data_IF_105641946319
#
_entry.id   IF_105641946319
#
_cell.length_a   1.000
_cell.length_b   1.000
_cell.length_c   1.000
_cell.angle_alpha   90.00
_cell.angle_beta   90.00
_cell.angle_gamma   90.00
#
_symmetry.space_group_name_H-M   'P 1'
#
loop_
_entity.id
_entity.type
_entity.pdbx_description
1 polymer ?
#
# COMPACT_ATOMS: atom_id res chain seq x y z
N UNK A 1 -13.38 17.34 1.16
CA UNK A 1 -12.67 15.70 0.00
C UNK A 1 -13.95 15.95 -0.31
N UNK A 2 -14.38 15.73 -1.59
CA UNK A 2 -15.99 15.07 -2.57
C UNK A 2 -15.76 13.52 -2.14
N UNK A 3 -16.51 13.31 -1.21
CA UNK A 3 -16.54 11.88 -1.17
C UNK A 3 -17.80 11.17 -1.52
N UNK A 4 -17.31 10.84 -3.16
CA UNK A 4 -18.52 9.81 -3.43
C UNK A 4 -18.56 8.18 -2.69
N UNK A 5 -19.81 7.65 -2.40
CA UNK A 5 -20.02 6.40 -1.59
C UNK A 5 -19.83 5.24 -2.65
N UNK A 6 -18.95 4.63 -2.55
CA UNK A 6 -19.63 3.16 -4.01
C UNK A 6 -19.84 2.31 -3.02
N UNK A 7 -21.22 1.67 -3.22
CA UNK A 7 -21.09 0.25 -2.51
C UNK A 7 -20.86 -0.75 -3.89
N UNK A 8 -19.57 -1.52 -3.43
CA UNK A 8 -19.49 -2.79 -4.30
C UNK A 8 -19.87 -4.21 -3.58
N UNK A 9 -20.55 -4.64 -4.43
CA UNK A 9 -21.61 -5.74 -4.08
C UNK A 9 -20.94 -6.84 -3.65
N UNK A 10 -22.39 -7.75 -2.72
CA UNK A 10 -21.50 -8.91 -2.19
C UNK A 10 -21.01 -8.97 -0.44
N UNK A 11 -20.07 -9.51 -0.47
CA UNK A 11 -19.38 -9.51 0.71
C UNK A 11 -18.86 -7.91 0.94
N UNK A 12 -18.37 -7.43 -0.55
CA UNK A 12 -17.59 -5.89 -0.13
C UNK A 12 -18.82 -4.97 0.06
N UNK A 13 -20.30 -4.92 0.43
CA UNK A 13 -21.16 -4.28 0.35
C UNK A 13 -21.17 -3.11 1.76
N UNK A 14 -19.74 -3.61 2.29
CA UNK A 14 -19.53 -2.96 3.75
C UNK A 14 -18.30 -1.84 3.57
N UNK A 15 -17.46 -2.51 2.13
CA UNK A 15 -16.64 -1.77 1.55
C UNK A 15 -17.49 -0.35 1.25
N UNK A 16 -16.45 1.08 2.06
CA UNK A 16 -16.83 2.19 1.29
C UNK A 16 -15.76 2.81 0.93
N UNK A 17 -15.48 3.31 -0.68
CA UNK A 17 -14.22 3.78 -1.02
C UNK A 17 -14.73 5.50 -1.26
N UNK A 18 -13.61 6.03 -1.00
CA UNK A 18 -13.35 7.36 -0.95
C UNK A 18 -12.90 8.21 -2.18
N UNK A 19 -13.07 8.57 -3.07
CA UNK A 19 -12.25 9.43 -4.44
C UNK A 19 -11.96 10.59 -3.36
N UNK A 20 -10.42 10.36 -4.18
CA UNK A 20 -9.41 11.77 -3.52
C UNK A 20 -9.37 12.53 -4.60
N UNK A 21 -9.28 13.93 -4.36
CA UNK A 21 -8.60 14.96 -5.23
C UNK A 21 -7.56 14.73 -5.15
N UNK A 22 -6.50 15.58 -6.43
CA UNK A 22 -5.03 15.41 -6.30
C UNK A 22 -4.58 16.55 -4.66
N UNK A 23 -5.73 17.52 -4.42
CA UNK A 23 -5.05 18.39 -3.20
C UNK A 23 -5.07 16.99 -2.08
N UNK A 24 -6.55 16.45 -1.65
CA UNK A 24 -6.28 15.75 -0.55
C UNK A 24 -5.58 14.42 -0.89
N UNK A 25 -5.25 13.94 -1.75
CA UNK A 25 -4.13 13.23 -1.76
C UNK A 25 -2.55 13.59 -1.50
N UNK A 26 -2.21 14.91 -1.55
CA UNK A 26 -1.18 15.23 -1.42
C UNK A 26 -1.17 15.39 0.17
N UNK A 27 -2.67 16.19 0.87
CA UNK A 27 -2.60 16.54 1.82
C UNK A 27 -2.46 14.91 2.36
N UNK A 28 -2.49 14.16 2.54
CA UNK A 28 -2.32 12.77 3.17
C UNK A 28 -1.04 12.14 3.11
N UNK A 29 -0.38 12.52 1.84
CA UNK A 29 0.70 11.79 1.63
C UNK A 29 1.87 11.38 2.52
N UNK A 30 2.03 12.84 3.37
CA UNK A 30 3.25 12.26 4.23
C UNK A 30 2.95 11.30 4.75
N UNK A 31 1.47 10.99 5.54
CA UNK A 31 1.51 10.04 6.55
C UNK A 31 1.45 9.01 6.16
N UNK A 32 1.16 8.77 4.75
CA UNK A 32 1.09 7.49 3.50
C UNK A 32 2.63 6.80 3.77
N UNK A 33 3.37 8.06 3.31
CA UNK A 33 4.90 8.05 3.03
C UNK A 33 5.50 7.11 4.30
N UNK A 34 4.83 7.63 5.76
CA UNK A 34 5.60 7.16 6.80
C UNK A 34 5.17 5.65 7.40
N UNK A 35 3.62 5.85 6.83
CA UNK A 35 3.36 4.17 6.97
C UNK A 35 3.95 2.62 6.13
N UNK A 36 4.39 3.36 4.78
CA UNK A 36 4.98 2.60 3.51
C UNK A 36 6.27 2.45 4.06
N UNK A 37 7.04 3.37 4.85
CA UNK A 37 8.20 2.86 5.23
C UNK A 37 8.10 2.04 6.47
N UNK A 38 6.99 2.12 7.08
CA UNK A 38 6.90 1.18 8.40
C UNK A 38 6.49 -0.29 7.82
N UNK A 39 6.00 -0.43 6.65
CA UNK A 39 5.40 -1.83 6.17
C UNK A 39 7.09 -2.35 5.42
N UNK A 40 7.68 -1.64 4.77
CA UNK A 40 9.06 -1.89 4.57
C UNK A 40 10.18 -2.48 5.53
N UNK A 41 9.96 -1.60 6.47
CA UNK A 41 10.67 -2.63 7.88
C UNK A 41 10.40 -3.28 8.30
N UNK A 42 9.11 -3.93 8.40
CA UNK A 42 8.20 -4.63 9.00
C UNK A 42 8.49 -6.22 8.10
N UNK A 43 8.48 -6.07 6.35
CA UNK A 43 9.12 -7.18 5.68
C UNK A 43 10.63 -7.15 5.70
N UNK A 44 11.40 -6.44 5.62
CA UNK A 44 12.86 -6.71 5.67
C UNK A 44 12.97 -7.70 7.19
N UNK A 45 12.19 -7.27 8.28
CA UNK A 45 12.00 -8.16 9.64
C UNK A 45 12.06 -9.70 9.24
N UNK A 46 10.82 -9.80 8.68
CA UNK A 46 10.45 -11.03 8.06
C UNK A 46 11.21 -11.98 7.66
N UNK A 47 12.13 -11.04 5.99
CA UNK A 47 12.72 -11.80 5.88
C UNK A 47 14.63 -12.27 6.43
N UNK A 48 14.14 -11.10 7.46
CA UNK A 48 15.61 -11.24 8.32
C UNK A 48 15.40 -12.76 9.15
N UNK A 49 14.40 -12.99 9.54
CA UNK A 49 14.25 -13.84 10.89
C UNK A 49 13.84 -15.10 9.68
N UNK A 50 12.84 -14.88 8.58
CA UNK A 50 13.48 -16.24 7.69
C UNK A 50 14.81 -16.89 6.98
N UNK A 51 15.52 -15.48 6.79
CA UNK A 51 17.14 -16.44 6.79
C UNK A 51 17.73 -17.33 8.00
N UNK A 52 17.55 -16.64 8.67
CA UNK A 52 18.28 -16.94 10.33
C UNK A 52 17.42 -18.45 10.76
N UNK A 53 16.28 -18.63 10.17
CA UNK A 53 15.52 -19.84 10.08
C UNK A 53 16.00 -21.11 8.94
N UNK A 54 16.74 -20.14 7.99
CA UNK A 54 17.19 -21.62 6.71
C UNK A 54 18.11 -21.69 7.04
N UNK A 55 18.94 -20.63 7.12
CA UNK A 55 20.43 -20.69 7.60
C UNK A 55 21.29 -20.78 8.53
N UNK A 56 20.83 -21.17 9.60
CA UNK A 56 21.46 -20.89 10.81
C UNK A 56 21.72 -22.40 11.62
N UNK A 57 22.77 -23.15 11.45
CA UNK A 57 22.67 -24.83 11.73
C UNK A 57 21.84 -25.08 12.85
N UNK A 58 21.91 -23.70 14.36
CA UNK A 58 21.26 -23.97 15.59
C UNK A 58 19.55 -24.52 15.07
N UNK A 59 19.04 -23.97 14.57
CA UNK A 59 17.65 -24.35 14.16
C UNK A 59 17.25 -25.60 13.58
N UNK A 60 18.51 -26.54 13.00
CA UNK A 60 18.25 -27.28 12.32
C UNK A 60 18.78 -28.68 13.63
N UNK A 61 19.24 -28.20 14.40
CA UNK A 61 20.56 -29.15 15.53
C UNK A 61 19.07 -29.11 16.76
N UNK A 62 18.59 -27.96 16.72
CA UNK A 62 17.53 -28.49 17.81
C UNK A 62 15.88 -27.36 17.73
N UNK A 63 15.20 -28.61 17.92
CA UNK A 63 13.75 -28.85 17.50
C UNK A 63 13.36 -27.44 18.76
N UNK A 64 13.60 -27.55 19.93
CA UNK A 64 12.58 -26.53 20.80
C UNK A 64 13.53 -24.75 20.23
N UNK A 65 14.67 -24.65 19.94
CA UNK A 65 15.11 -23.33 19.18
C UNK A 65 14.88 -22.90 18.08
N UNK A 66 14.33 -23.93 16.97
CA UNK A 66 13.36 -24.01 15.90
C UNK A 66 11.96 -23.53 16.25
N UNK A 67 11.51 -24.24 16.96
CA UNK A 67 9.79 -24.42 17.48
C UNK A 67 9.67 -22.07 17.93
N UNK A 68 10.50 -22.10 18.76
CA UNK A 68 10.86 -20.36 19.26
C UNK A 68 11.17 -19.34 18.23
N UNK A 69 12.04 -20.22 17.20
CA UNK A 69 12.18 -18.69 15.87
C UNK A 69 11.12 -19.03 15.63
N UNK A 70 10.51 -19.91 15.24
CA UNK A 70 9.35 -19.95 14.04
C UNK A 70 8.23 -19.15 14.51
N UNK A 71 8.07 -19.20 15.82
CA UNK A 71 6.98 -18.10 16.31
C UNK A 71 7.54 -16.70 16.48
N UNK A 72 8.54 -16.53 16.59
CA UNK A 72 8.75 -14.85 16.27
C UNK A 72 8.69 -14.73 14.73
N UNK A 73 8.93 -15.82 13.71
CA UNK A 73 8.63 -15.12 12.20
C UNK A 73 7.11 -15.04 12.36
N UNK A 74 6.29 -15.77 12.60
CA UNK A 74 4.93 -15.68 12.50
C UNK A 74 4.06 -14.32 13.17
N UNK A 75 4.99 -14.13 14.54
CA UNK A 75 4.64 -12.78 14.56
C UNK A 75 4.79 -11.80 14.02
N UNK A 76 6.01 -11.70 13.25
CA UNK A 76 6.34 -10.78 11.90
C UNK A 76 6.31 -10.39 10.83
N UNK A 77 5.43 -11.57 10.61
CA UNK A 77 4.02 -11.62 8.97
C UNK A 77 2.75 -11.04 9.80
N UNK A 78 2.51 -11.49 11.19
CA UNK A 78 1.27 -10.97 11.45
C UNK A 78 1.40 -9.20 11.60
N UNK A 79 2.49 -8.92 12.00
CA UNK A 79 2.80 -7.54 12.18
C UNK A 79 2.98 -6.91 10.90
N UNK A 80 3.42 -7.64 9.49
CA UNK A 80 3.59 -7.04 8.55
C UNK A 80 2.01 -6.87 7.82
N UNK A 81 1.10 -7.75 7.80
CA UNK A 81 0.16 -7.77 7.29
C UNK A 81 -0.54 -6.96 7.93
N UNK A 82 -0.39 -6.75 9.25
CA UNK A 82 -1.49 -5.56 10.25
C UNK A 82 -0.88 -4.35 9.13
N UNK A 83 0.50 -4.01 9.39
CA UNK A 83 0.89 -2.70 8.76
C UNK A 83 0.01 -2.32 7.26
N UNK A 84 0.21 -3.67 6.41
CA UNK A 84 -0.80 -3.36 5.31
C UNK A 84 -1.79 -2.72 5.15
N UNK A 85 -2.88 -3.82 6.12
CA UNK A 85 -4.14 -3.11 6.12
C UNK A 85 -4.34 -1.65 7.08
N UNK A 86 -3.16 -1.84 7.65
CA UNK A 86 -3.62 0.24 8.37
C UNK A 86 -3.39 0.49 7.34
N UNK A 87 -2.40 0.88 6.33
CA UNK A 87 -2.20 1.59 5.38
C UNK A 87 -3.48 1.65 4.55
N UNK A 88 -3.81 0.32 4.06
CA UNK A 88 -4.87 0.38 3.29
C UNK A 88 -6.63 1.43 3.77
N UNK A 89 -6.60 1.17 5.21
CA UNK A 89 -7.64 1.65 6.02
C UNK A 89 -7.81 2.84 5.58
N UNK A 90 -6.51 3.57 5.30
CA UNK A 90 -6.93 5.23 4.78
C UNK A 90 -7.38 5.18 3.45
N UNK A 91 -7.84 4.30 2.75
CA UNK A 91 -8.05 4.27 1.27
C UNK A 91 -7.29 4.46 0.52
N UNK A 92 -6.02 4.03 0.37
CA UNK A 92 -4.93 3.97 0.08
C UNK A 92 -4.65 2.08 -1.07
N UNK A 93 -4.65 2.07 -1.96
CA UNK A 93 -4.30 0.70 -2.51
C UNK A 93 -2.60 0.41 -2.76
N UNK A 94 -2.40 -0.67 -2.04
CA UNK A 94 -1.18 -0.88 -2.37
C UNK A 94 -1.10 -2.02 -3.44
N UNK A 95 -0.25 -1.60 -4.98
CA UNK A 95 -0.18 -1.85 -6.10
C UNK A 95 1.16 -2.76 -5.69
N UNK A 96 2.17 -2.42 -5.43
CA UNK A 96 3.10 -3.39 -5.06
C UNK A 96 4.08 -2.80 -3.86
N UNK A 97 4.46 -3.73 -3.20
CA UNK A 97 5.64 -3.45 -1.85
C UNK A 97 7.02 -3.42 -2.51
N UNK A 98 7.14 -4.37 -3.02
CA UNK A 98 8.88 -4.48 -3.96
C UNK A 98 8.86 -3.34 -4.53
N UNK A 99 8.17 -3.00 -5.65
CA UNK A 99 8.28 -1.82 -6.33
C UNK A 99 7.97 0.03 -5.80
N UNK A 100 7.68 -0.52 -4.58
CA UNK A 100 7.17 0.67 -4.42
C UNK A 100 6.18 1.83 -5.23
N UNK A 101 4.57 1.04 -5.33
CA UNK A 101 3.76 1.62 -5.87
C UNK A 101 2.20 1.35 -5.23
N UNK A 102 1.90 2.78 -5.10
CA UNK A 102 0.97 3.22 -4.14
C UNK A 102 -0.21 3.65 -5.60
N UNK A 103 -1.52 3.54 -5.20
CA UNK A 103 -2.45 4.09 -6.14
C UNK A 103 -4.11 4.62 -4.58
N UNK A 104 -4.60 5.96 -5.54
CA UNK A 104 -5.26 6.62 -4.79
C UNK A 104 -6.31 6.68 -6.00
N UNK A 105 -7.76 6.17 -5.35
CA UNK A 105 -9.21 6.20 -6.05
C UNK A 105 -8.99 7.49 -6.51
N UNK A 106 -9.39 7.69 -7.63
CA UNK A 106 -10.21 8.93 -8.04
C UNK A 106 -11.09 9.31 -9.15
N UNK A 107 -11.58 10.27 -9.62
CA UNK A 107 -11.59 11.00 -10.67
C UNK A 107 -11.48 11.76 -11.38
N UNK A 108 -11.68 11.67 -12.71
CA UNK A 108 -11.02 12.63 -13.53
C UNK A 108 -12.45 12.24 -15.05
N UNK A 109 -13.00 13.47 -15.04
CA UNK A 109 -13.96 13.64 -16.04
C UNK A 109 -15.27 12.75 -16.01
N UNK A 110 -15.81 12.63 -14.76
CA UNK A 110 -16.62 10.72 -14.18
C UNK A 110 -16.29 9.93 -14.35
N UNK A 111 -15.18 9.64 -14.89
CA UNK A 111 -14.22 8.43 -15.00
C UNK A 111 -12.99 7.81 -13.81
N UNK A 112 -13.48 6.55 -13.09
CA UNK A 112 -12.45 6.64 -12.06
C UNK A 112 -11.15 6.52 -12.75
N UNK A 113 -10.08 6.98 -12.30
CA UNK A 113 -8.65 6.44 -12.43
C UNK A 113 -7.90 6.54 -11.29
N UNK A 114 -6.40 5.82 -10.98
CA UNK A 114 -5.63 5.97 -10.09
C UNK A 114 -4.49 7.22 -10.34
N UNK A 115 -4.61 7.95 -9.02
CA UNK A 115 -3.77 8.16 -8.62
C UNK A 115 -2.38 7.67 -8.26
N UNK A 116 -1.40 7.93 -8.94
CA UNK A 116 -0.02 6.80 -8.72
C UNK A 116 1.14 7.56 -8.08
N UNK A 117 1.33 7.20 -6.92
CA UNK A 117 2.30 7.52 -6.36
C UNK A 117 3.56 6.34 -6.62
N UNK A 118 4.95 6.09 -6.41
CA UNK A 118 5.93 5.36 -6.75
C UNK A 118 7.10 6.10 -5.56
N UNK A 119 7.46 5.30 -4.75
CA UNK A 119 8.94 4.95 -3.52
C UNK A 119 9.68 6.20 -4.57
N UNK A 120 9.39 7.22 -3.63
CA UNK A 120 10.77 8.92 -3.69
C UNK A 120 10.27 9.56 -4.36
N UNK A 121 8.65 9.79 -5.05
CA UNK A 121 8.11 11.15 -5.26
C UNK A 121 7.70 11.84 -3.58
N UNK A 122 7.94 12.76 -3.49
CA UNK A 122 7.44 13.32 -2.68
C UNK A 122 5.94 13.99 -2.77
N UNK A 123 5.32 14.16 -4.20
CA UNK A 123 4.13 14.37 -4.02
C UNK A 123 3.46 14.09 -5.51
N UNK A 124 1.82 13.53 -6.12
CA UNK A 124 0.83 13.25 -6.58
C UNK A 124 1.05 13.73 -7.94
N UNK A 125 1.99 13.56 -8.74
CA UNK A 125 2.20 13.68 -10.15
C UNK A 125 2.15 12.57 -11.55
N UNK A 126 0.94 11.78 -11.30
CA UNK A 126 0.95 10.96 -12.27
C UNK A 126 -0.38 10.60 -11.73
N UNK A 127 -1.36 9.90 -12.84
CA UNK A 127 -2.58 8.98 -12.86
C UNK A 127 -2.50 7.97 -14.02
N UNK A 128 -3.35 7.16 -13.93
CA UNK A 128 -3.43 5.76 -15.10
C UNK A 128 -4.44 5.73 -14.56
N UNK A 129 -5.22 5.01 -15.58
CA UNK A 129 -6.64 4.63 -16.27
C UNK A 129 -7.46 3.16 -15.00
N UNK A 130 -8.05 3.33 -15.07
CA UNK A 130 -9.02 2.24 -14.25
C UNK A 130 -7.87 0.82 -14.23
N UNK A 131 -7.92 0.46 -15.75
CA UNK A 131 -7.43 -0.91 -16.10
C UNK A 131 -6.26 -0.83 -16.21
N UNK A 132 -5.31 0.13 -16.15
CA UNK A 132 -4.15 0.58 -16.40
C UNK A 132 -3.11 0.63 -15.51
N UNK A 133 -1.79 -0.22 -15.67
CA UNK A 133 -0.99 0.04 -15.00
C UNK A 133 0.18 1.34 -14.64
N UNK A 134 1.49 1.17 -13.99
CA UNK A 134 2.15 2.23 -13.90
C UNK A 134 2.90 2.45 -14.87
N UNK A 135 3.16 1.36 -16.13
CA UNK A 135 3.87 1.70 -17.25
C UNK A 135 2.15 2.93 -18.45
N UNK A 136 1.32 2.48 -17.41
CA UNK A 136 0.29 3.96 -18.96
C UNK A 136 -0.12 5.28 -17.81
N UNK A 137 1.40 5.66 -16.53
CA UNK A 137 1.44 6.85 -15.95
C UNK A 137 1.14 7.66 -17.17
N UNK A 138 0.19 8.62 -17.03
CA UNK A 138 0.37 9.71 -17.47
C UNK A 138 0.73 11.23 -16.54
N UNK A 139 1.33 12.15 -16.34
CA UNK A 139 1.15 13.31 -15.81
C UNK A 139 -0.10 14.10 -15.47
N UNK A 140 -0.13 14.58 -14.46
CA UNK A 140 -1.27 15.46 -13.83
C UNK A 140 -0.93 17.01 -14.75
N UNK A 141 -2.01 17.46 -15.11
CA UNK A 141 -1.29 18.57 -15.40
C UNK A 141 -2.57 19.54 -14.47
N UNK A 142 -2.16 21.36 -14.73
CA UNK A 142 -2.81 22.18 -13.89
C UNK A 142 -4.19 22.27 -14.13
N UNK A 143 -4.76 22.08 -15.22
CA UNK A 143 -6.29 21.68 -15.58
C UNK A 143 -6.81 20.41 -14.58
N UNK A 144 -6.38 19.32 -14.49
CA UNK A 144 -6.63 18.11 -13.70
C UNK A 144 -6.27 18.04 -12.10
N UNK A 145 -6.29 19.46 -11.29
CA UNK A 145 -6.10 19.58 -10.15
C UNK A 145 -7.38 20.27 -9.87
N UNK A 146 -8.18 20.64 -10.81
CA UNK A 146 -9.33 21.35 -10.28
C UNK A 146 -10.50 20.47 -10.27
N UNK A 147 -10.32 18.89 -11.00
CA UNK A 147 -10.71 17.85 -11.03
C UNK A 147 -11.02 17.36 -9.96
N UNK A 148 -12.08 16.41 -9.40
CA UNK A 148 -12.22 15.15 -8.68
C UNK A 148 -13.28 14.68 -8.99
#
# INVERSE_FOLDING_TARGET
MKQHILLTGSFRNLLMFSYFSIKDANEILPVVIKKFKNILNMKNEVFKIQSELENNPKYMSSFQDYVIKKQELNSALSNFYKSIEDLEKMGVMIKSVDEGLLDFPSQRFEEEVWLCWKEGETEIKFWHGKDEGFMGRKPLSVSDESLV
#
